data_IF_427386830335
#
_entry.id   IF_427386830335
#
_cell.length_a   1.000
_cell.length_b   1.000
_cell.length_c   1.000
_cell.angle_alpha   90.00
_cell.angle_beta   90.00
_cell.angle_gamma   90.00
#
_symmetry.space_group_name_H-M   'P 1'
#
loop_
_entity.id
_entity.type
_entity.pdbx_description
1 polymer ?
#
# COMPACT_ATOMS: atom_id res chain seq x y z
N UNK A 1 4.70 -85.09 -11.18
CA UNK A 1 5.42 -83.52 -11.66
C UNK A 1 5.58 -82.59 -11.00
N UNK A 2 6.26 -82.43 -9.68
CA UNK A 2 6.51 -81.45 -8.57
C UNK A 2 6.18 -80.16 -8.93
N UNK A 3 5.37 -79.58 -8.98
CA UNK A 3 4.81 -77.67 -8.60
C UNK A 3 6.19 -76.90 -7.97
N UNK A 4 7.37 -76.65 -8.92
CA UNK A 4 8.14 -75.77 -7.93
C UNK A 4 7.19 -74.73 -7.61
N UNK A 5 7.56 -74.71 -6.20
CA UNK A 5 7.36 -73.59 -5.41
C UNK A 5 8.02 -72.33 -5.53
N UNK A 6 6.90 -71.49 -6.19
CA UNK A 6 8.15 -69.82 -6.06
C UNK A 6 8.35 -69.03 -4.69
N UNK A 7 9.19 -68.82 -4.31
CA UNK A 7 9.52 -68.28 -3.60
C UNK A 7 8.97 -66.50 -3.50
N UNK A 8 8.65 -66.26 -2.67
CA UNK A 8 8.17 -64.88 -2.40
C UNK A 8 9.66 -64.05 -2.08
N UNK A 9 9.55 -63.59 -3.47
CA UNK A 9 10.32 -62.25 -3.14
C UNK A 9 9.68 -60.77 -2.53
N UNK A 10 10.32 -60.81 -1.51
CA UNK A 10 9.92 -59.62 -0.38
C UNK A 10 10.41 -58.74 -0.95
N UNK A 11 9.75 -57.69 -2.07
CA UNK A 11 9.91 -56.50 -2.42
C UNK A 11 10.08 -55.31 -1.54
N UNK A 12 10.79 -54.94 -0.95
CA UNK A 12 10.63 -53.46 -0.18
C UNK A 12 9.72 -52.87 -0.93
N UNK A 13 9.08 -52.52 -0.16
CA UNK A 13 8.25 -51.00 -0.79
C UNK A 13 8.55 -49.94 -0.71
N UNK A 14 8.17 -49.41 -1.88
CA UNK A 14 9.31 -48.40 -2.03
C UNK A 14 9.19 -47.12 -1.08
N UNK A 15 10.03 -46.02 -0.32
CA UNK A 15 9.80 -45.37 0.67
C UNK A 15 9.43 -44.09 0.44
N UNK A 16 8.32 -43.78 0.97
CA UNK A 16 7.14 -42.95 0.63
C UNK A 16 7.98 -41.86 0.55
N UNK A 17 7.99 -40.34 -0.25
CA UNK A 17 8.57 -39.75 -0.88
C UNK A 17 8.15 -38.22 -0.17
N UNK A 18 9.08 -37.80 1.24
CA UNK A 18 8.61 -36.64 1.80
C UNK A 18 8.04 -35.41 0.86
N UNK A 19 7.13 -34.99 1.45
CA UNK A 19 6.08 -34.54 0.75
C UNK A 19 6.27 -33.13 2.05
N UNK A 20 6.60 -32.49 2.93
CA UNK A 20 6.87 -32.03 3.95
C UNK A 20 7.24 -30.12 3.51
N UNK A 21 8.16 -31.00 2.51
CA UNK A 21 8.62 -29.26 2.10
C UNK A 21 8.03 -28.90 0.81
N UNK A 22 6.86 -29.61 -0.13
CA UNK A 22 5.82 -29.01 -1.30
C UNK A 22 4.75 -28.33 -0.47
N UNK A 23 4.23 -28.73 0.76
CA UNK A 23 3.58 -28.63 1.44
C UNK A 23 4.05 -27.25 1.89
N UNK A 24 4.78 -26.94 2.54
CA UNK A 24 5.27 -25.89 3.49
C UNK A 24 5.63 -24.99 1.96
N UNK A 25 6.01 -24.79 0.80
CA UNK A 25 6.18 -24.02 0.02
C UNK A 25 4.59 -23.94 -0.38
N UNK A 26 4.14 -24.42 -0.82
CA UNK A 26 2.37 -24.76 -0.90
C UNK A 26 1.56 -23.41 -0.31
N UNK A 27 2.01 -23.62 1.49
CA UNK A 27 0.86 -22.97 2.38
C UNK A 27 1.86 -21.01 2.32
N UNK A 28 3.11 -21.30 2.14
CA UNK A 28 3.79 -20.40 1.58
C UNK A 28 3.52 -19.24 0.74
N UNK A 29 3.78 -19.49 -0.68
CA UNK A 29 3.09 -19.60 -2.16
C UNK A 29 1.79 -18.49 -1.47
N UNK A 30 0.77 -19.79 -1.06
CA UNK A 30 -0.89 -18.56 -0.19
C UNK A 30 -0.51 -17.26 1.00
N UNK A 31 0.42 -17.50 1.59
CA UNK A 31 0.78 -15.81 2.60
C UNK A 31 1.49 -15.11 1.59
N UNK A 32 2.18 -15.71 0.61
CA UNK A 32 3.08 -14.56 -0.13
C UNK A 32 1.90 -13.41 -1.25
N UNK A 33 0.98 -14.49 -1.63
CA UNK A 33 -0.34 -13.88 -2.25
C UNK A 33 -1.03 -12.82 -1.57
N UNK A 34 -1.14 -13.42 0.03
CA UNK A 34 -1.89 -12.42 0.67
C UNK A 34 -1.28 -10.98 0.82
N UNK A 35 -0.28 -11.00 1.71
CA UNK A 35 0.84 -10.16 1.60
C UNK A 35 1.17 -9.33 0.61
N UNK A 36 0.92 -9.33 -0.27
CA UNK A 36 1.06 -8.56 -1.80
C UNK A 36 -0.09 -7.83 -1.80
N UNK A 37 -1.17 -8.68 -2.00
CA UNK A 37 -2.72 -8.04 -2.26
C UNK A 37 -2.51 -6.95 -0.81
N UNK A 38 -2.50 -7.30 0.37
CA UNK A 38 -2.15 -6.63 1.55
C UNK A 38 -1.27 -4.86 1.29
N UNK A 39 -0.25 -5.09 0.53
CA UNK A 39 0.76 -4.20 -0.37
C UNK A 39 -0.19 -3.36 -1.25
N UNK A 40 -0.85 -3.80 -2.07
CA UNK A 40 -1.27 -3.40 -2.78
C UNK A 40 -2.24 -2.61 -2.94
N UNK A 41 -3.53 -2.99 -1.45
CA UNK A 41 -4.26 -2.20 -1.17
C UNK A 41 -3.47 -0.87 -0.21
N UNK A 42 -2.32 -1.25 0.22
CA UNK A 42 -1.75 -0.05 1.50
C UNK A 42 -1.19 0.72 0.51
N UNK A 43 -0.91 0.43 -0.70
CA UNK A 43 -0.16 1.61 -1.95
C UNK A 43 -1.77 2.11 -2.33
N UNK A 44 -2.38 1.42 -2.71
CA UNK A 44 -3.64 2.64 -3.17
C UNK A 44 -4.21 3.41 -2.13
N UNK A 45 -4.50 2.82 -0.66
CA UNK A 45 -4.51 4.22 0.52
C UNK A 45 -3.58 5.19 0.37
N UNK A 46 -2.44 4.90 0.40
CA UNK A 46 -1.37 5.77 0.72
C UNK A 46 -1.37 6.99 -0.66
N UNK A 47 -1.80 6.24 -1.67
CA UNK A 47 -2.14 6.92 -2.97
C UNK A 47 -3.19 7.85 -2.67
N UNK A 48 -4.35 7.09 -2.31
CA UNK A 48 -5.22 8.31 -1.69
C UNK A 48 -5.08 8.94 -1.27
N UNK A 49 -4.62 8.96 0.13
CA UNK A 49 -4.13 9.96 1.36
C UNK A 49 -3.38 10.80 0.52
N UNK A 50 -2.55 10.92 -0.13
CA UNK A 50 -1.79 11.71 -1.09
C UNK A 50 -2.01 12.64 -1.92
N UNK A 51 -3.31 11.95 -2.63
CA UNK A 51 -4.20 13.21 -3.80
C UNK A 51 -5.25 13.84 -2.69
N UNK A 52 -5.69 13.57 -1.68
CA UNK A 52 -6.37 14.24 -0.71
C UNK A 52 -5.75 15.49 -0.29
N UNK A 53 -4.31 14.92 0.49
CA UNK A 53 -3.85 16.28 0.72
C UNK A 53 -3.63 17.01 0.01
N UNK A 54 -2.72 16.86 -0.87
CA UNK A 54 -2.57 17.61 -2.32
C UNK A 54 -3.95 18.77 -2.84
N UNK A 55 -4.85 17.91 -3.11
CA UNK A 55 -6.07 18.94 -3.21
C UNK A 55 -6.89 19.76 -2.33
N UNK A 56 -6.54 19.46 -0.59
CA UNK A 56 -6.75 20.32 0.35
C UNK A 56 -5.63 21.49 0.22
N UNK A 57 -4.21 21.60 0.07
CA UNK A 57 -3.11 22.30 -0.57
C UNK A 57 -3.21 23.52 -1.61
N UNK A 58 -4.02 23.13 -2.61
CA UNK A 58 -4.62 23.63 -3.50
C UNK A 58 -6.00 24.36 -2.95
N UNK A 59 -6.94 23.69 -2.60
CA UNK A 59 -7.90 24.50 -2.06
C UNK A 59 -7.73 25.46 -1.02
N UNK A 60 -6.54 25.40 0.12
CA UNK A 60 -6.44 26.30 0.53
C UNK A 60 -5.57 27.75 -0.08
N UNK A 61 -4.30 27.74 -1.00
CA UNK A 61 -4.34 28.46 -1.87
C UNK A 61 -5.19 28.99 -2.61
N UNK A 62 -5.87 28.53 -3.16
CA UNK A 62 -6.89 28.82 -3.84
C UNK A 62 -8.07 29.94 -2.89
N UNK A 63 -8.42 29.81 -1.67
CA UNK A 63 -8.88 30.37 -0.95
C UNK A 63 -8.30 31.44 -0.87
N UNK A 64 -7.28 31.95 -0.24
CA UNK A 64 -6.10 32.37 0.64
C UNK A 64 -6.35 33.63 -0.77
N UNK A 65 -6.10 33.32 -2.40
CA UNK A 65 -6.05 34.19 -3.43
C UNK A 65 -7.16 34.82 -3.70
N UNK A 66 -8.38 34.35 -3.50
CA UNK A 66 -10.11 34.68 -3.27
C UNK A 66 -10.02 35.69 -2.20
N UNK A 67 -9.56 35.50 -1.23
CA UNK A 67 -10.31 36.36 -0.03
C UNK A 67 -9.05 37.39 -0.51
N UNK A 68 -7.67 37.52 -0.84
CA UNK A 68 -7.47 38.88 -1.31
C UNK A 68 -7.83 39.14 -2.22
N UNK A 69 -7.96 38.82 -3.52
CA UNK A 69 -8.43 39.23 -4.30
C UNK A 69 -9.68 40.22 -4.18
N UNK A 70 -10.92 39.10 -3.64
CA UNK A 70 -11.84 40.06 -3.02
C UNK A 70 -11.85 41.50 -1.88
N UNK A 71 -10.68 41.07 -1.35
CA UNK A 71 -10.66 42.16 -0.20
C UNK A 71 -9.69 43.70 -1.15
N UNK A 72 -8.62 43.68 -2.15
CA UNK A 72 -8.37 44.43 -2.93
C UNK A 72 -9.25 45.09 -3.75
N UNK A 73 -10.39 44.41 -4.12
CA UNK A 73 -11.68 44.63 -4.86
C UNK A 73 -12.38 45.60 -3.96
N UNK A 74 -12.92 45.39 -2.93
CA UNK A 74 -13.92 45.92 -2.39
C UNK A 74 -13.09 46.81 -1.43
N UNK A 75 -11.66 46.83 -1.26
CA UNK A 75 -10.64 48.29 -0.77
C UNK A 75 -11.30 49.44 -2.12
N UNK A 76 -11.00 48.87 -3.39
CA UNK A 76 -11.12 50.13 -4.34
C UNK A 76 -12.08 50.70 -4.91
N UNK A 77 -13.32 49.97 -4.53
CA UNK A 77 -14.34 50.08 -4.80
C UNK A 77 -14.82 51.26 -3.88
N UNK A 78 -14.34 50.90 -2.66
CA UNK A 78 -14.86 52.09 -1.80
C UNK A 78 -14.09 53.41 -1.69
N UNK A 79 -12.84 53.38 -1.97
CA UNK A 79 -11.97 54.43 -2.40
C UNK A 79 -12.29 55.16 -3.36
N UNK A 80 -13.02 54.30 -4.59
CA UNK A 80 -13.76 55.45 -5.59
C UNK A 80 -15.30 55.09 -5.41
N UNK A 81 -15.69 55.35 -4.32
CA UNK A 81 -16.91 55.71 -3.77
C UNK A 81 -18.17 55.05 -4.97
N UNK A 82 -17.56 53.56 -5.50
CA UNK A 82 -18.46 53.09 -5.86
C UNK A 82 -19.54 52.00 -5.11
N UNK A 83 -18.91 52.17 -3.57
CA UNK A 83 -19.79 51.29 -2.65
C UNK A 83 -19.78 52.38 -1.65
N UNK A 84 -20.91 52.30 -0.62
CA UNK A 84 -21.31 52.69 0.35
C UNK A 84 -20.23 52.51 2.03
N UNK A 85 -20.39 53.43 2.76
CA UNK A 85 -19.90 52.50 4.24
C UNK A 85 -20.21 51.25 4.53
N UNK A 86 -21.61 51.12 4.71
CA UNK A 86 -22.40 50.13 5.08
C UNK A 86 -22.17 48.98 4.11
N UNK A 87 -21.82 48.28 2.81
CA UNK A 87 -21.39 48.08 2.40
C UNK A 87 -20.51 47.14 2.37
N UNK A 88 -19.28 48.27 2.55
CA UNK A 88 -17.79 48.05 3.13
C UNK A 88 -17.54 47.54 3.76
N UNK A 89 -18.32 47.51 5.25
CA UNK A 89 -18.44 46.53 6.65
C UNK A 89 -18.76 45.93 5.92
N UNK A 90 -20.28 45.22 5.53
CA UNK A 90 -20.36 43.44 5.18
C UNK A 90 -19.13 43.29 4.48
N UNK A 91 -18.47 43.70 3.22
CA UNK A 91 -17.33 43.17 3.01
C UNK A 91 -16.12 43.00 3.69
N UNK A 92 -15.90 43.90 4.38
CA UNK A 92 -14.78 43.45 5.31
C UNK A 92 -15.47 42.29 6.56
N UNK A 93 -16.62 41.89 7.21
CA UNK A 93 -17.10 40.95 7.35
C UNK A 93 -16.97 39.76 6.51
N UNK A 94 -17.35 39.67 5.24
CA UNK A 94 -17.42 38.41 4.68
C UNK A 94 -15.59 38.30 4.08
N UNK A 95 -14.99 38.75 4.34
CA UNK A 95 -12.89 38.90 4.23
C UNK A 95 -12.64 38.33 5.16
N UNK A 96 -13.46 38.52 6.53
CA UNK A 96 -13.00 37.72 7.92
C UNK A 96 -13.54 36.00 7.84
N UNK A 97 -14.53 35.95 7.32
CA UNK A 97 -15.12 34.64 6.92
C UNK A 97 -14.01 33.80 6.08
N UNK A 98 -13.85 34.86 5.09
CA UNK A 98 -13.29 33.98 3.93
C UNK A 98 -11.79 33.63 4.62
N UNK A 99 -11.03 34.61 5.47
CA UNK A 99 -9.70 34.09 6.06
C UNK A 99 -10.31 33.18 7.09
N UNK A 100 -11.07 32.59 7.74
CA UNK A 100 -11.46 31.19 8.73
C UNK A 100 -11.59 30.32 7.64
N UNK A 101 -12.60 30.07 6.59
CA UNK A 101 -12.52 29.32 5.73
C UNK A 101 -11.05 28.64 5.12
N UNK A 102 -9.89 29.86 4.83
CA UNK A 102 -8.76 29.32 4.29
C UNK A 102 -8.29 28.99 5.54
N UNK A 103 -8.13 28.90 6.71
CA UNK A 103 -7.94 28.33 8.13
C UNK A 103 -8.31 27.16 8.65
N UNK A 104 -9.32 26.80 7.96
CA UNK A 104 -9.97 25.60 8.17
C UNK A 104 -9.21 24.61 6.90
N UNK A 105 -9.48 24.99 5.91
CA UNK A 105 -8.24 24.57 4.99
C UNK A 105 -7.35 23.65 5.50
N UNK A 106 -6.53 24.94 6.65
CA UNK A 106 -5.46 24.81 6.32
C UNK A 106 -5.17 23.21 8.23
N UNK A 107 -5.95 23.77 8.84
CA UNK A 107 -6.28 22.23 9.54
C UNK A 107 -6.55 21.42 9.16
N UNK A 108 -7.06 21.07 7.82
CA UNK A 108 -7.34 19.96 7.16
C UNK A 108 -6.18 19.33 6.31
N UNK A 109 -5.37 20.27 6.16
CA UNK A 109 -3.84 19.77 5.46
C UNK A 109 -3.03 19.27 6.43
N UNK A 110 -3.25 19.87 7.82
CA UNK A 110 -1.95 18.89 8.75
C UNK A 110 -2.90 17.84 9.05
N UNK A 111 -3.87 17.92 9.45
CA UNK A 111 -4.67 15.95 9.16
C UNK A 111 -4.68 15.24 8.33
N UNK A 112 -4.27 15.73 7.23
CA UNK A 112 -4.00 14.66 5.76
C UNK A 112 -2.73 14.93 5.45
N UNK A 113 -1.62 15.41 6.33
CA UNK A 113 0.04 15.09 6.14
C UNK A 113 -0.24 14.06 7.64
N UNK A 114 -0.64 13.81 7.76
CA UNK A 114 -0.39 13.00 9.86
C UNK A 114 -1.03 11.57 8.79
N UNK A 115 -2.15 11.26 7.93
CA UNK A 115 -2.69 10.62 7.72
C UNK A 115 -2.08 9.92 6.35
N UNK A 116 -1.46 11.09 5.55
CA UNK A 116 -0.94 10.50 4.48
C UNK A 116 0.66 10.17 5.18
N UNK A 117 1.44 10.13 5.69
CA UNK A 117 2.58 9.90 6.58
C UNK A 117 2.11 8.49 7.09
N UNK A 118 1.22 7.89 8.14
CA UNK A 118 0.68 6.78 8.37
C UNK A 118 0.37 5.48 7.37
N UNK A 119 -0.41 6.16 6.52
CA UNK A 119 -0.62 5.09 5.30
C UNK A 119 1.13 4.73 4.47
N UNK A 120 2.03 6.21 4.15
CA UNK A 120 3.13 5.19 4.03
C UNK A 120 3.84 4.49 4.85
N UNK A 121 3.77 4.94 5.72
CA UNK A 121 4.61 3.80 7.09
C UNK A 121 4.15 2.44 6.83
N UNK A 122 2.41 1.91 6.65
CA UNK A 122 2.11 0.78 6.52
C UNK A 122 2.33 0.62 5.30
N UNK A 123 2.23 1.07 3.73
CA UNK A 123 2.73 0.32 2.66
C UNK A 123 4.32 0.18 2.52
N UNK A 124 4.96 1.10 3.10
CA UNK A 124 6.57 0.54 3.13
C UNK A 124 6.41 -0.63 4.68
N UNK A 125 6.12 -0.72 5.32
CA UNK A 125 6.21 -2.04 6.29
C UNK A 125 5.48 -3.38 5.85
N UNK A 126 4.33 -3.60 4.77
CA UNK A 126 3.93 -4.56 3.79
C UNK A 126 4.88 -4.70 2.56
N UNK A 127 5.82 -3.65 2.19
CA UNK A 127 6.43 -3.88 0.90
C UNK A 127 7.73 -4.87 1.78
N UNK A 128 8.25 -4.22 2.93
CA UNK A 128 9.59 -4.65 3.52
C UNK A 128 8.76 -6.11 3.82
N UNK A 129 7.65 -6.34 4.42
CA UNK A 129 7.17 -7.80 4.41
C UNK A 129 7.13 -8.56 3.53
N UNK A 130 6.64 -8.74 2.52
CA UNK A 130 6.18 -9.02 0.98
C UNK A 130 7.67 -9.61 0.05
N UNK A 131 8.73 -8.53 0.31
CA UNK A 131 9.95 -8.46 -0.09
C UNK A 131 10.43 -9.93 0.77
N UNK A 132 10.22 -9.79 2.22
CA UNK A 132 11.13 -11.16 2.96
C UNK A 132 10.31 -12.50 2.38
N UNK A 133 8.84 -12.23 2.64
CA UNK A 133 8.88 -13.51 2.24
C UNK A 133 8.99 -13.99 0.69
N UNK A 134 8.95 -13.42 -0.15
CA UNK A 134 9.41 -13.44 -1.23
C UNK A 134 10.87 -14.24 -1.22
N UNK A 135 11.54 -13.43 -0.84
CA UNK A 135 13.19 -14.40 -0.65
C UNK A 135 13.17 -14.94 -0.18
N UNK A 136 12.39 -15.62 1.11
CA UNK A 136 12.13 -16.82 1.53
C UNK A 136 11.59 -18.31 0.82
N UNK A 137 10.42 -17.51 -0.21
CA UNK A 137 9.94 -18.86 -1.29
C UNK A 137 10.70 -18.75 -2.15
N UNK A 138 11.50 -17.67 -2.80
CA UNK A 138 12.78 -18.39 -3.49
C UNK A 138 13.99 -19.24 -2.93
N UNK A 139 13.97 -19.29 -1.74
CA UNK A 139 15.12 -20.24 -1.05
C UNK A 139 14.73 -21.05 -1.10
N UNK A 140 13.45 -21.37 -0.56
CA UNK A 140 13.29 -22.94 -0.47
C UNK A 140 12.88 -23.65 -2.03
N UNK A 141 12.23 -21.93 -2.78
CA UNK A 141 12.66 -23.17 -4.24
C UNK A 141 13.14 -24.17 -4.57
N UNK A 142 14.38 -23.24 -4.31
CA UNK A 142 16.35 -23.58 -4.55
C UNK A 142 16.58 -24.81 -4.04
N UNK A 143 16.43 -24.94 -2.92
CA UNK A 143 16.40 -26.08 -1.86
C UNK A 143 15.57 -27.26 -2.46
N UNK A 144 14.21 -26.78 -2.64
CA UNK A 144 13.50 -28.24 -3.36
C UNK A 144 13.99 -28.95 -4.75
N UNK A 145 14.67 -27.67 -5.62
CA UNK A 145 14.82 -28.23 -6.49
C UNK A 145 16.33 -28.72 -6.70
N UNK A 146 17.22 -28.27 -5.81
CA UNK A 146 18.91 -29.17 -5.55
C UNK A 146 18.07 -30.78 -4.48
N UNK A 147 17.26 -30.27 -4.03
CA UNK A 147 16.80 -31.89 -3.17
C UNK A 147 16.49 -33.24 -4.38
N UNK A 148 15.51 -32.63 -5.41
CA UNK A 148 15.21 -33.29 -6.33
C UNK A 148 16.41 -33.53 -7.15
N UNK A 149 17.43 -32.59 -7.43
CA UNK A 149 18.54 -32.94 -8.20
C UNK A 149 19.01 -33.68 -7.72
N UNK A 150 19.80 -33.87 -6.60
CA UNK A 150 20.19 -35.16 -5.57
C UNK A 150 19.74 -36.20 -5.59
N UNK A 151 18.61 -36.21 -5.35
CA UNK A 151 17.43 -37.93 -5.66
C UNK A 151 17.71 -38.44 -6.87
N UNK A 152 17.24 -37.71 -8.10
CA UNK A 152 17.69 -38.13 -9.13
C UNK A 152 18.92 -38.58 -9.53
N UNK A 153 20.27 -37.80 -9.21
CA UNK A 153 21.54 -38.33 -9.23
C UNK A 153 21.88 -40.05 -8.68
N UNK A 154 21.18 -39.99 -7.18
CA UNK A 154 21.06 -40.98 -6.27
C UNK A 154 20.35 -42.47 -7.22
N UNK A 155 19.40 -42.01 -7.50
CA UNK A 155 18.83 -42.61 -8.48
C UNK A 155 19.31 -43.21 -10.13
N UNK A 156 20.78 -42.83 -10.44
CA UNK A 156 20.87 -43.11 -11.58
C UNK A 156 22.19 -43.33 -11.40
N UNK A 157 23.18 -43.66 -10.26
CA UNK A 157 23.95 -43.75 -9.73
C UNK A 157 24.48 -45.25 -9.16
N UNK A 158 22.63 -45.43 -8.46
CA UNK A 158 23.04 -46.82 -8.22
C UNK A 158 22.52 -48.22 -8.79
#
# INVERSE_FOLDING_TARGET
>A
MKRGKREVVDVAEPKRSDRSLDQLLHVRKQRLGRLERERSSAREDWRRRRQALHDYKLRKREAVRQAAQFWQESRAQFLQMTITTGQFHVAKARHARMKEEAASLNLRCHEAVRESRRAGVRFFEARAEARRAQRQQEKLGIMRDELMALSRLAEEGG
#
